data_IF_402132700221
#
_entry.id   IF_402132700221
#
_cell.length_a   1.000
_cell.length_b   1.000
_cell.length_c   1.000
_cell.angle_alpha   90.00
_cell.angle_beta   90.00
_cell.angle_gamma   90.00
#
_symmetry.space_group_name_H-M   'P 1'
#
loop_
_entity.id
_entity.type
_entity.pdbx_description
1 polymer ?
#
# COMPACT_ATOMS: atom_id res chain seq x y z
N UNK A 1 31.91 51.58 -5.85
CA UNK A 1 31.03 50.74 -6.68
C UNK A 1 31.03 49.51 -6.52
N UNK A 2 30.21 49.02 -5.34
CA UNK A 2 30.07 47.24 -5.02
C UNK A 2 29.40 46.12 -6.41
N UNK A 3 30.39 45.34 -6.85
CA UNK A 3 29.34 44.25 -7.74
C UNK A 3 28.48 43.58 -7.04
N UNK A 4 27.41 43.62 -6.95
CA UNK A 4 26.28 42.57 -6.14
C UNK A 4 26.31 41.26 -6.60
N UNK A 5 27.13 40.06 -6.40
CA UNK A 5 27.06 39.23 -7.33
C UNK A 5 25.51 38.51 -6.55
N UNK A 6 24.79 38.08 -8.05
CA UNK A 6 23.62 37.63 -8.13
C UNK A 6 23.54 36.03 -7.76
N UNK A 7 23.83 35.44 -6.84
CA UNK A 7 23.55 33.84 -6.78
C UNK A 7 22.25 33.53 -7.41
N UNK A 8 21.83 33.25 -8.44
CA UNK A 8 21.05 32.82 -8.99
C UNK A 8 20.78 30.97 -8.33
N UNK A 9 20.32 31.11 -6.98
CA UNK A 9 20.24 29.74 -6.45
C UNK A 9 18.99 28.99 -7.25
N UNK A 10 19.49 28.58 -8.53
CA UNK A 10 18.43 27.48 -9.13
C UNK A 10 17.89 26.40 -8.10
N UNK A 11 16.91 26.60 -7.79
CA UNK A 11 15.89 25.51 -6.99
C UNK A 11 15.78 24.72 -8.20
N UNK A 12 16.32 23.56 -8.29
CA UNK A 12 15.43 22.33 -8.99
C UNK A 12 14.58 22.12 -8.11
N UNK A 13 13.30 22.74 -8.65
CA UNK A 13 12.05 22.49 -8.39
C UNK A 13 12.05 20.77 -8.90
N UNK A 14 12.70 19.66 -8.34
CA UNK A 14 12.09 17.82 -8.45
C UNK A 14 10.81 18.02 -8.91
N UNK A 15 10.52 18.16 -10.08
CA UNK A 15 8.76 17.93 -10.45
C UNK A 15 8.92 16.57 -10.64
N UNK A 16 8.45 16.04 -9.07
CA UNK A 16 8.38 14.98 -8.70
C UNK A 16 6.60 14.95 -9.02
N UNK A 17 6.23 14.38 -10.44
CA UNK A 17 4.78 14.46 -11.33
C UNK A 17 4.56 12.92 -10.26
N UNK A 18 3.72 13.42 -9.24
CA UNK A 18 3.26 12.15 -8.50
C UNK A 18 1.85 12.14 -8.92
N UNK A 19 2.30 11.21 -9.73
CA UNK A 19 0.88 10.45 -10.86
C UNK A 19 1.30 8.84 -9.70
N UNK A 20 0.91 9.53 -8.43
CA UNK A 20 0.77 8.27 -7.42
C UNK A 20 -0.72 7.78 -7.53
N UNK A 21 -0.36 6.54 -8.09
CA UNK A 21 -1.49 5.30 -8.12
C UNK A 21 -3.05 5.79 -8.73
N UNK A 22 -3.41 4.85 -9.82
CA UNK A 22 -4.88 4.70 -10.13
C UNK A 22 -5.05 3.50 -9.26
N UNK A 23 -4.30 2.75 -8.59
CA UNK A 23 -4.76 1.19 -7.71
C UNK A 23 -5.77 1.56 -6.46
N UNK A 24 -6.74 1.32 -6.04
CA UNK A 24 -7.65 1.34 -4.95
C UNK A 24 -7.34 -0.20 -4.18
N UNK A 25 -6.88 0.05 -3.27
CA UNK A 25 -6.55 -1.67 -2.30
C UNK A 25 -7.21 -1.27 -1.51
N UNK A 26 -8.22 -2.74 -1.12
CA UNK A 26 -9.36 -3.05 0.03
C UNK A 26 -8.52 -4.24 0.40
N UNK A 27 -8.96 -4.45 1.84
CA UNK A 27 -9.44 -5.50 2.70
C UNK A 27 -10.54 -6.17 3.11
N UNK A 28 -10.95 -7.42 3.35
CA UNK A 28 -11.68 -8.13 4.03
C UNK A 28 -11.02 -8.90 5.30
N UNK A 29 -11.88 -9.33 6.48
CA UNK A 29 -11.38 -10.48 7.25
C UNK A 29 -12.62 -11.15 7.52
N UNK A 30 -12.63 -12.56 7.18
CA UNK A 30 -13.34 -13.59 7.46
C UNK A 30 -12.81 -14.70 7.97
N UNK A 31 -13.68 -15.59 9.17
CA UNK A 31 -13.03 -16.92 9.83
C UNK A 31 -11.54 -16.64 9.85
N UNK A 32 -10.83 -17.41 9.30
CA UNK A 32 -9.47 -17.24 9.51
C UNK A 32 -8.66 -16.48 8.15
N UNK A 33 -9.35 -15.91 7.66
CA UNK A 33 -8.27 -15.74 6.07
C UNK A 33 -8.87 -13.57 6.28
N UNK A 34 -7.96 -12.90 5.60
CA UNK A 34 -7.53 -11.55 5.66
C UNK A 34 -7.70 -11.89 3.96
N UNK A 35 -8.71 -11.24 2.73
CA UNK A 35 -8.50 -11.55 1.33
C UNK A 35 -8.21 -9.46 1.34
N UNK A 36 -7.31 -9.49 0.47
CA UNK A 36 -7.05 -8.15 -0.23
C UNK A 36 -7.02 -7.91 -1.66
N UNK A 37 -7.95 -6.95 -2.08
CA UNK A 37 -8.49 -6.35 -3.25
C UNK A 37 -8.03 -5.88 -3.86
N UNK A 38 -7.81 -5.34 -5.15
CA UNK A 38 -7.19 -3.89 -5.81
C UNK A 38 -8.39 -3.65 -7.15
N UNK A 39 -7.92 -2.67 -7.32
CA UNK A 39 -8.74 -1.86 -8.69
C UNK A 39 -7.33 -0.95 -9.48
N UNK A 40 -7.45 -0.83 -10.71
CA UNK A 40 -6.45 -0.31 -10.72
C UNK A 40 -6.56 0.15 -12.29
N UNK A 41 -6.39 1.10 -13.16
CA UNK A 41 -6.74 1.54 -14.16
C UNK A 41 -5.59 1.16 -15.35
N UNK A 42 -4.53 0.77 -14.63
CA UNK A 42 -2.73 0.77 -15.20
C UNK A 42 -2.63 -0.82 -14.48
N UNK A 43 -1.63 -1.18 -15.51
CA UNK A 43 -0.70 -2.26 -15.01
C UNK A 43 0.85 -1.81 -13.72
N UNK A 44 0.29 -2.01 -12.76
CA UNK A 44 1.70 -1.56 -11.66
C UNK A 44 1.59 -2.69 -10.22
N UNK A 45 3.08 -2.56 -9.84
CA UNK A 45 3.79 -3.43 -8.75
C UNK A 45 3.02 -2.35 -8.09
N UNK A 46 2.54 -3.06 -6.69
CA UNK A 46 1.90 -2.93 -5.49
C UNK A 46 2.63 -3.19 -3.97
N UNK A 47 2.60 -2.89 -3.34
CA UNK A 47 3.30 -3.45 -2.07
C UNK A 47 2.05 -2.99 -0.88
N UNK A 48 1.26 -3.42 -0.29
CA UNK A 48 0.28 -3.35 0.04
C UNK A 48 0.42 -3.93 1.73
N UNK A 49 0.16 -3.04 2.93
CA UNK A 49 -0.04 -3.67 4.38
C UNK A 49 -1.01 -3.98 4.96
N UNK A 50 -1.89 -4.50 5.62
CA UNK A 50 -2.56 -5.00 5.93
C UNK A 50 -2.35 -4.93 7.41
N UNK A 51 -2.64 -3.76 8.05
CA UNK A 51 -3.02 -4.19 9.91
C UNK A 51 -4.39 -4.51 10.07
N UNK A 52 -4.43 -5.40 10.70
CA UNK A 52 -5.55 -6.09 11.77
C UNK A 52 -5.70 -6.20 13.10
N UNK A 53 -6.58 -6.91 13.43
CA UNK A 53 -6.66 -7.35 15.02
C UNK A 53 -7.75 -8.57 15.17
N UNK A 54 -6.87 -9.22 15.62
CA UNK A 54 -7.56 -11.26 15.96
C UNK A 54 -7.42 -11.40 17.59
N UNK A 55 -8.40 -11.83 17.53
CA UNK A 55 -8.92 -12.76 19.39
C UNK A 55 -7.79 -13.97 19.62
N UNK A 56 -7.44 -13.76 20.69
CA UNK A 56 -5.87 -14.51 21.18
C UNK A 56 -6.15 -15.10 22.76
N UNK A 57 -5.96 -16.09 23.00
CA UNK A 57 -6.40 -15.96 24.36
C UNK A 57 -7.64 -15.25 25.16
N UNK A 58 -8.63 -14.50 24.57
CA UNK A 58 -9.75 -13.98 25.18
C UNK A 58 -9.32 -12.37 24.92
N UNK A 59 -8.10 -12.06 24.38
CA UNK A 59 -7.96 -10.60 24.32
C UNK A 59 -7.62 -10.70 22.51
N UNK A 60 -7.87 -9.20 22.19
CA UNK A 60 -7.50 -8.56 21.14
C UNK A 60 -6.11 -8.11 21.04
N UNK A 61 -5.01 -8.93 19.91
CA UNK A 61 -4.25 -9.00 19.78
C UNK A 61 -3.75 -8.11 18.34
N UNK A 62 -3.21 -7.07 17.96
CA UNK A 62 -2.95 -6.70 17.40
C UNK A 62 -1.48 -7.94 15.98
N UNK A 63 -1.95 -7.36 14.74
CA UNK A 63 -1.10 -8.44 13.66
C UNK A 63 -0.71 -7.62 12.35
N UNK A 64 -0.50 -7.51 11.05
CA UNK A 64 -0.51 -7.07 10.21
C UNK A 64 0.02 -8.82 8.89
N UNK A 65 0.00 -8.29 7.78
CA UNK A 65 0.32 -9.03 6.67
C UNK A 65 1.04 -8.11 5.57
N UNK A 66 2.08 -8.48 4.54
CA UNK A 66 2.21 -7.93 3.67
C UNK A 66 2.63 -8.39 3.04
N UNK A 67 2.16 -8.37 1.11
CA UNK A 67 2.63 -8.65 -0.12
C UNK A 67 2.86 -7.85 -0.98
N UNK A 68 3.85 -8.06 -1.80
CA UNK A 68 4.02 -7.01 -3.21
C UNK A 68 2.98 -7.94 -4.09
N UNK A 69 1.92 -7.44 -4.70
CA UNK A 69 1.42 -7.78 -6.11
C UNK A 69 0.93 -7.25 -7.57
N UNK A 70 1.05 -7.89 -8.63
CA UNK A 70 0.86 -7.19 -9.61
C UNK A 70 -0.63 -6.76 -9.66
N UNK A 71 -0.94 -5.34 -9.39
CA UNK A 71 -2.52 -5.22 -10.16
C UNK A 71 -2.63 -5.08 -11.57
N UNK A 72 -3.46 -5.22 -12.33
CA UNK A 72 -3.72 -5.30 -13.71
C UNK A 72 -5.04 -4.82 -14.31
N UNK A 73 -6.10 -4.45 -13.57
CA UNK A 73 -7.19 -4.89 -13.84
C UNK A 73 -8.42 -3.51 -13.68
N UNK A 74 -8.43 -2.67 -14.87
CA UNK A 74 -9.34 -1.91 -15.38
C UNK A 74 -10.56 -2.00 -14.89
N UNK A 75 -10.98 -1.12 -13.74
CA UNK A 75 -12.39 -0.91 -13.54
C UNK A 75 -13.01 -2.50 -12.94
N UNK A 76 -12.19 -2.98 -12.36
CA UNK A 76 -12.54 -4.45 -11.58
C UNK A 76 -11.58 -4.46 -10.09
N UNK A 77 -12.61 -4.63 -9.52
CA UNK A 77 -12.00 -5.11 -7.75
C UNK A 77 -11.85 -6.30 -7.93
N UNK A 78 -10.56 -6.68 -8.31
CA UNK A 78 -10.17 -7.96 -8.28
C UNK A 78 -9.61 -8.62 -6.72
N UNK A 79 -9.35 -10.06 -6.61
CA UNK A 79 -8.75 -10.75 -5.19
C UNK A 79 -7.63 -10.61 -5.99
N UNK A 80 -6.34 -9.78 -4.79
CA UNK A 80 -4.84 -10.16 -5.50
C UNK A 80 -4.19 -11.13 -4.46
N UNK A 81 -4.64 -11.11 -3.20
CA UNK A 81 -4.29 -12.52 -2.13
C UNK A 81 -5.11 -12.66 -1.45
N UNK A 82 -5.17 -14.16 -0.84
CA UNK A 82 -5.50 -14.87 0.71
C UNK A 82 -4.08 -15.03 1.49
N UNK A 83 -4.55 -14.15 2.77
CA UNK A 83 -3.88 -14.63 4.03
C UNK A 83 -4.60 -15.29 4.96
N UNK A 84 -4.46 -16.69 5.13
CA UNK A 84 -5.12 -17.40 5.94
C UNK A 84 -3.85 -18.10 6.85
N UNK A 85 -4.56 -18.11 8.44
CA UNK A 85 -3.62 -18.37 9.37
C UNK A 85 -4.68 -18.68 10.56
N UNK A 86 -4.17 -20.17 11.13
CA UNK A 86 -5.30 -20.98 11.50
C UNK A 86 -5.68 -20.51 12.76
N UNK A 87 -4.82 -19.60 13.50
CA UNK A 87 -4.42 -19.17 15.03
C UNK A 87 -5.31 -17.23 14.90
N UNK A 88 -5.86 -16.52 13.81
CA UNK A 88 -6.85 -15.75 13.81
C UNK A 88 -8.27 -16.50 13.41
N UNK A 89 -8.36 -15.70 14.83
CA UNK A 89 -10.06 -16.14 15.51
C UNK A 89 -10.78 -14.19 15.58
N UNK A 90 -11.71 -14.27 14.59
CA UNK A 90 -12.30 -13.27 14.09
C UNK A 90 -12.00 -11.89 14.19
N UNK A 91 -11.16 -12.25 12.97
CA UNK A 91 -9.93 -10.87 12.63
C UNK A 91 -10.64 -9.65 12.04
N UNK A 92 -10.07 -8.51 12.36
CA UNK A 92 -11.07 -6.63 11.95
C UNK A 92 -9.76 -6.56 11.09
N UNK A 93 -9.99 -5.49 10.30
CA UNK A 93 -9.12 -4.96 9.78
C UNK A 93 -8.99 -3.65 10.56
N UNK A 94 -7.54 -2.95 11.11
CA UNK A 94 -7.70 -2.24 12.24
C UNK A 94 -6.91 -1.29 11.16
N UNK A 95 -7.84 0.06 10.98
CA UNK A 95 -7.09 1.07 10.04
C UNK A 95 -7.03 1.02 8.61
N UNK A 96 -6.22 2.22 8.24
CA UNK A 96 -5.88 2.02 6.70
C UNK A 96 -4.99 1.33 6.24
N UNK A 97 -5.53 1.11 4.87
CA UNK A 97 -4.21 0.16 4.15
C UNK A 97 -3.29 0.70 3.56
N UNK A 98 -2.25 0.60 4.12
CA UNK A 98 -0.66 1.49 3.79
C UNK A 98 -0.13 0.88 2.19
N UNK A 99 -0.34 1.16 1.26
CA UNK A 99 -0.32 0.41 -0.01
C UNK A 99 0.61 1.86 -0.90
N UNK A 100 1.59 1.43 -1.56
CA UNK A 100 2.75 1.89 -2.53
C UNK A 100 2.47 1.26 -3.60
N UNK A 101 2.66 2.16 -4.80
CA UNK A 101 2.37 1.46 -5.92
C UNK A 101 3.16 2.42 -6.91
N UNK A 102 3.96 1.50 -8.12
CA UNK A 102 4.66 2.03 -8.71
C UNK A 102 5.88 2.05 -8.80
N UNK A 103 6.82 2.87 -9.70
CA UNK A 103 8.76 1.87 -9.83
C UNK A 103 9.32 2.74 -8.80
N UNK A 104 9.02 3.64 -8.09
CA UNK A 104 9.94 3.49 -7.66
C UNK A 104 10.33 2.11 -5.67
N UNK A 105 9.60 1.44 -6.22
CA UNK A 105 9.78 0.15 -5.08
C UNK A 105 11.12 -0.23 -5.78
N UNK A 106 11.65 0.01 -7.14
CA UNK A 106 12.83 -0.55 -7.41
C UNK A 106 14.18 0.06 -6.99
N UNK A 107 13.98 1.19 -6.36
CA UNK A 107 15.10 2.38 -5.83
C UNK A 107 16.08 1.85 -4.59
N UNK A 108 15.59 1.01 -4.16
CA UNK A 108 16.45 0.94 -2.46
C UNK A 108 17.19 -0.67 -3.18
N UNK A 109 18.31 -0.24 -3.95
CA UNK A 109 19.26 -1.03 -3.34
C UNK A 109 20.68 -0.31 -2.60
#
# INVERSE_FOLDING_TARGET
MTRKLLLLLAITACGATTDAIAATITATAKGNTVTVFSTSDKSERCTARINFTYLQDGKRTPGFTSKESFVTVPGENVKVWDFTNPALIDPIISGGIDAHCGDDMAKKK
#
